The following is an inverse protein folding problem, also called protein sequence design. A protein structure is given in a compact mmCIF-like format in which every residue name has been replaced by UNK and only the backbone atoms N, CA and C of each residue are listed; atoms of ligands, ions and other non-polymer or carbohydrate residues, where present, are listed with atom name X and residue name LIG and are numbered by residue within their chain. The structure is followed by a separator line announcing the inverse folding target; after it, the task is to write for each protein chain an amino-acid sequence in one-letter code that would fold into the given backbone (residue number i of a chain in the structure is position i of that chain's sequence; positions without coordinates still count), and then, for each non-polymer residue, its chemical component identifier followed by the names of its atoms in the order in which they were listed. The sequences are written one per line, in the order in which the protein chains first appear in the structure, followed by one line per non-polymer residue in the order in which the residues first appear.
data_IF_097647432945
#
_entry.id   IF_097647432945
#
_cell.length_a   1.000
_cell.length_b   1.000
_cell.length_c   1.000
_cell.angle_alpha   90.00
_cell.angle_beta   90.00
_cell.angle_gamma   90.00
#
_symmetry.space_group_name_H-M   'P 1'
#
loop_
_entity.id
_entity.type
_entity.pdbx_description
1 polymer ?
#
# COMPACT_ATOMS: atom_id res chain seq x y z
N UNK A 1 0.14 57.28 12.22
CA UNK A 1 1.05 56.10 11.84
C UNK A 1 0.63 55.03 12.23
N UNK A 2 0.19 54.45 11.89
CA UNK A 2 -0.26 52.94 12.56
C UNK A 2 0.83 51.68 12.42
N UNK A 3 1.70 51.13 13.04
CA UNK A 3 2.28 50.63 12.52
C UNK A 3 1.94 48.87 12.19
N UNK A 4 1.60 48.08 11.53
CA UNK A 4 1.04 46.97 10.90
C UNK A 4 2.58 46.05 11.35
N UNK A 5 1.87 45.27 12.18
CA UNK A 5 2.42 44.42 12.48
C UNK A 5 2.27 43.00 11.10
N UNK A 6 3.40 42.98 10.67
CA UNK A 6 3.82 42.14 9.21
C UNK A 6 3.57 40.33 9.87
N UNK A 7 2.91 39.61 10.07
CA UNK A 7 2.73 38.27 10.45
C UNK A 7 4.50 37.63 10.67
N UNK A 8 5.04 37.68 12.20
CA UNK A 8 6.39 37.37 12.07
C UNK A 8 6.34 35.64 11.63
N UNK A 9 7.34 35.70 10.60
CA UNK A 9 7.52 34.97 9.86
C UNK A 9 9.15 33.88 10.96
N UNK A 10 8.79 33.08 11.66
CA UNK A 10 9.11 32.11 12.88
C UNK A 10 10.34 31.82 12.27
N UNK A 11 11.29 32.50 12.39
CA UNK A 11 13.12 32.08 12.25
C UNK A 11 13.45 30.87 13.20
N UNK A 12 13.89 29.87 12.99
CA UNK A 12 13.96 28.63 13.95
C UNK A 12 15.21 28.55 14.47
N UNK A 13 15.58 29.46 14.70
CA UNK A 13 16.76 29.86 15.65
C UNK A 13 16.07 29.41 17.10
N UNK A 14 15.63 30.02 17.41
CA UNK A 14 15.26 29.66 19.02
C UNK A 14 15.06 28.30 19.27
N UNK A 15 15.86 27.33 20.40
CA UNK A 15 15.59 26.00 20.99
C UNK A 15 14.45 25.76 21.62
N UNK A 16 13.69 27.11 22.26
CA UNK A 16 12.03 26.83 22.15
C UNK A 16 11.19 26.21 21.83
N UNK A 17 11.53 27.07 20.02
CA UNK A 17 10.37 26.55 18.85
C UNK A 17 10.69 25.26 18.47
N UNK A 18 12.13 24.83 18.11
CA UNK A 18 12.15 23.76 18.18
C UNK A 18 11.34 22.25 18.59
N UNK A 19 11.56 22.54 20.30
CA UNK A 19 11.39 21.82 21.17
C UNK A 19 9.78 21.77 20.91
N UNK A 20 8.96 22.84 20.96
CA UNK A 20 7.38 23.05 20.45
C UNK A 20 7.10 22.25 19.49
N UNK A 21 7.88 22.70 17.93
CA UNK A 21 7.42 22.04 17.34
C UNK A 21 7.47 20.00 16.94
N UNK A 22 8.97 20.01 18.15
CA UNK A 22 8.85 18.06 18.23
C UNK A 22 7.44 18.06 18.91
N UNK A 23 7.13 18.42 20.48
CA UNK A 23 6.50 18.26 20.80
C UNK A 23 5.40 18.03 20.41
N UNK A 24 4.62 18.91 19.52
CA UNK A 24 3.15 19.24 18.54
C UNK A 24 3.53 17.72 17.91
N UNK A 25 4.56 17.59 17.06
CA UNK A 25 4.78 16.11 16.13
C UNK A 25 4.02 15.21 17.23
N UNK A 26 4.87 15.11 18.33
CA UNK A 26 4.66 13.87 19.26
C UNK A 26 3.18 14.04 19.27
N UNK A 27 2.51 14.60 19.81
CA UNK A 27 0.89 14.73 20.21
C UNK A 27 0.30 14.36 18.87
N UNK A 28 0.74 14.87 17.65
CA UNK A 28 0.04 14.50 16.66
C UNK A 28 0.36 12.99 16.05
N UNK A 29 1.20 12.36 16.65
CA UNK A 29 1.42 10.84 16.24
C UNK A 29 0.24 10.45 17.17
N UNK A 30 0.26 10.18 18.16
CA UNK A 30 -0.65 9.83 19.20
C UNK A 30 -2.20 9.75 18.90
N UNK A 31 -2.45 10.41 18.46
CA UNK A 31 -4.35 10.76 17.27
C UNK A 31 -4.33 10.25 16.40
N UNK A 32 -3.16 9.59 15.87
CA UNK A 32 -3.15 8.82 14.67
C UNK A 32 -4.48 7.27 14.63
N UNK A 33 -5.35 7.23 13.52
CA UNK A 33 -6.28 6.27 13.86
C UNK A 33 -5.43 4.86 13.60
N UNK A 34 -4.33 4.92 13.39
CA UNK A 34 -4.03 3.57 13.09
C UNK A 34 -2.93 2.92 14.28
N UNK A 35 -3.15 1.86 15.14
CA UNK A 35 -2.29 1.33 16.53
C UNK A 35 -0.77 1.18 15.90
N UNK A 36 -0.30 0.66 14.71
CA UNK A 36 0.88 0.06 14.39
C UNK A 36 1.49 1.56 13.71
N UNK A 37 0.72 2.50 12.99
CA UNK A 37 1.48 3.86 12.71
C UNK A 37 1.64 4.69 13.74
N UNK A 38 0.87 4.67 14.74
CA UNK A 38 0.89 5.41 15.79
C UNK A 38 2.60 4.94 16.72
N UNK A 39 2.72 3.84 16.96
CA UNK A 39 3.82 3.49 17.15
C UNK A 39 4.95 3.58 16.61
N UNK A 40 5.20 3.29 15.29
CA UNK A 40 6.00 3.80 14.56
C UNK A 40 6.62 5.07 14.38
N UNK A 41 5.40 5.84 13.67
CA UNK A 41 5.37 7.34 13.59
C UNK A 41 5.80 8.14 14.75
N UNK A 42 5.95 7.69 16.06
CA UNK A 42 6.62 7.45 17.45
C UNK A 42 8.36 7.62 17.32
N UNK A 43 8.45 6.49 17.01
CA UNK A 43 9.55 6.21 16.81
C UNK A 43 10.18 6.85 15.64
N UNK A 44 10.19 6.99 14.94
CA UNK A 44 10.02 8.00 14.00
C UNK A 44 10.97 9.02 13.63
N UNK A 45 9.56 9.62 14.26
CA UNK A 45 9.75 11.15 14.77
C UNK A 45 10.89 11.35 15.40
N UNK A 46 10.96 10.54 16.98
CA UNK A 46 12.21 10.80 17.91
C UNK A 46 13.64 10.15 17.05
N UNK A 47 13.82 9.89 16.42
CA UNK A 47 14.71 9.24 15.91
C UNK A 47 15.50 10.35 14.85
N UNK A 48 14.57 10.50 13.94
CA UNK A 48 14.57 12.17 12.70
C UNK A 48 15.25 13.17 13.98
N UNK A 49 14.27 13.61 15.09
CA UNK A 49 14.77 14.82 15.83
C UNK A 49 16.12 14.71 16.18
N UNK A 50 16.09 13.27 16.88
CA UNK A 50 17.84 13.19 17.39
C UNK A 50 18.83 13.26 16.53
N UNK A 51 18.16 12.34 15.24
CA UNK A 51 19.19 12.46 14.01
C UNK A 51 19.51 13.94 13.50
N UNK A 52 18.77 14.92 13.61
CA UNK A 52 18.72 16.20 13.19
C UNK A 52 19.61 17.41 14.25
N UNK A 53 19.67 16.78 15.38
CA UNK A 53 20.64 17.22 16.49
C UNK A 53 22.18 17.54 16.14
N UNK A 54 22.40 16.34 15.55
CA UNK A 54 24.10 15.76 14.93
C UNK A 54 24.11 15.97 13.52
N UNK A 55 23.24 16.80 13.12
CA UNK A 55 23.57 16.93 11.61
C UNK A 55 23.77 18.57 11.09
N UNK A 56 24.97 18.08 9.99
CA UNK A 56 25.42 19.52 9.16
C UNK A 56 24.55 20.13 8.66
N UNK A 57 23.11 20.10 8.61
CA UNK A 57 22.32 21.00 7.54
C UNK A 57 22.28 21.96 8.23
N UNK A 58 21.93 22.64 7.70
CA UNK A 58 21.18 24.12 7.83
C UNK A 58 19.86 24.37 8.97
N UNK A 59 19.72 24.87 10.04
CA UNK A 59 18.65 25.27 10.86
C UNK A 59 17.69 25.25 10.40
N UNK A 60 17.17 26.29 9.28
CA UNK A 60 16.22 26.42 8.12
C UNK A 60 15.23 25.52 7.56
N UNK A 61 16.60 24.50 6.86
CA UNK A 61 15.83 23.51 6.22
C UNK A 61 15.64 22.21 6.94
N UNK A 62 16.13 21.74 8.29
CA UNK A 62 15.74 20.91 9.26
C UNK A 62 14.15 21.37 9.96
N UNK A 63 14.13 23.01 9.67
CA UNK A 63 12.87 23.29 10.75
C UNK A 63 11.62 23.12 9.86
N UNK A 64 11.83 23.70 7.92
CA UNK A 64 10.98 23.32 7.04
C UNK A 64 10.46 22.07 6.92
N UNK A 65 11.47 21.15 7.29
CA UNK A 65 11.46 19.40 6.93
C UNK A 65 10.63 19.41 8.07
N UNK A 66 10.94 19.46 9.36
CA UNK A 66 9.72 19.40 10.69
C UNK A 66 8.49 20.11 10.58
N UNK A 67 7.80 21.42 10.33
CA UNK A 67 6.85 21.69 9.98
C UNK A 67 5.92 21.03 8.86
N UNK A 68 6.82 20.34 7.56
CA UNK A 68 6.14 19.89 6.93
C UNK A 68 5.82 18.36 7.24
N UNK A 69 6.67 17.90 8.51
CA UNK A 69 6.03 16.27 8.72
C UNK A 69 4.85 16.39 9.74
N UNK A 70 4.73 17.32 10.63
CA UNK A 70 4.02 18.27 11.24
C UNK A 70 2.57 18.62 11.02
N UNK A 71 2.69 18.63 9.61
CA UNK A 71 1.54 19.55 8.95
C UNK A 71 1.03 18.19 7.78
N UNK A 72 2.22 17.46 7.83
CA UNK A 72 1.50 15.82 7.35
C UNK A 72 0.59 15.36 8.15
N UNK A 73 1.08 15.07 9.30
CA UNK A 73 0.73 14.11 10.83
C UNK A 73 -1.02 15.08 11.11
N UNK A 74 -0.87 16.38 10.92
CA UNK A 74 -2.26 16.93 11.17
C UNK A 74 -3.16 16.80 10.17
N UNK A 75 -2.41 17.05 8.90
CA UNK A 75 -3.93 16.33 8.11
C UNK A 75 -4.21 14.90 7.83
N UNK A 76 -3.17 14.34 8.21
CA UNK A 76 -3.69 12.69 7.94
C UNK A 76 -4.69 12.64 9.11
N UNK A 77 -4.74 13.17 10.34
CA UNK A 77 -5.37 13.12 11.23
C UNK A 77 -6.61 13.83 11.33
N UNK A 78 -6.98 14.96 10.70
CA UNK A 78 -8.27 15.31 10.09
C UNK A 78 -8.99 14.92 9.20
N UNK A 79 -8.15 13.48 8.24
CA UNK A 79 -8.97 13.50 7.23
C UNK A 79 -8.70 13.41 6.17
N UNK A 80 -7.62 13.83 5.53
CA UNK A 80 -7.10 13.55 4.19
C UNK A 80 -6.74 12.32 4.07
N UNK A 81 -6.59 12.08 2.90
CA UNK A 81 -6.09 10.67 2.27
C UNK A 81 -4.74 10.12 2.38
N UNK A 82 -4.66 11.22 1.41
CA UNK A 82 -3.57 11.14 0.24
C UNK A 82 -2.31 11.33 1.74
N UNK A 83 -2.67 12.36 3.00
CA UNK A 83 -1.33 12.55 3.76
C UNK A 83 -1.24 11.11 5.02
N UNK A 84 -2.74 10.53 5.40
CA UNK A 84 -3.12 9.56 5.87
C UNK A 84 -2.15 8.10 5.11
N UNK A 85 -2.48 7.63 3.80
CA UNK A 85 -2.23 6.99 3.04
C UNK A 85 -0.50 6.75 3.27
N UNK A 86 -0.21 7.80 3.03
CA UNK A 86 1.57 8.81 3.20
C UNK A 86 2.02 7.51 4.73
N UNK A 87 1.73 8.23 5.69
CA UNK A 87 1.86 7.48 6.80
C UNK A 87 1.66 5.95 6.92
N UNK A 88 0.41 5.03 6.70
CA UNK A 88 0.89 3.98 6.16
C UNK A 88 0.99 3.55 5.61
N UNK A 89 1.56 3.80 4.78
CA UNK A 89 2.64 3.24 3.57
C UNK A 89 4.18 3.71 4.18
N UNK A 90 4.21 4.59 5.16
CA UNK A 90 5.97 4.66 5.59
C UNK A 90 5.54 3.76 7.25
N UNK A 91 4.10 3.39 7.56
CA UNK A 91 4.42 2.20 8.73
C UNK A 91 4.53 1.17 8.59
N UNK A 92 3.85 0.57 7.68
CA UNK A 92 3.39 -1.16 6.85
C UNK A 92 5.05 -1.32 6.09
N UNK A 93 5.71 -0.10 6.10
CA UNK A 93 6.87 -0.18 5.04
C UNK A 93 7.12 -0.25 3.45
N UNK A 94 5.63 0.22 3.34
CA UNK A 94 5.83 0.27 1.93
C UNK A 94 7.06 1.28 1.50
N UNK A 95 7.27 2.17 2.30
CA UNK A 95 7.82 3.32 1.82
C UNK A 95 8.81 4.03 2.86
N UNK A 96 10.00 4.47 2.56
CA UNK A 96 10.83 5.13 3.44
C UNK A 96 11.66 4.07 4.40
N UNK A 97 12.26 4.26 5.41
CA UNK A 97 13.19 3.35 6.23
C UNK A 97 12.65 1.76 6.54
N UNK A 98 11.78 1.77 7.02
CA UNK A 98 10.85 0.64 7.61
C UNK A 98 11.40 -0.83 6.22
N UNK A 99 10.58 -0.40 5.08
CA UNK A 99 10.98 -1.11 3.95
C UNK A 99 12.28 -1.45 3.94
N UNK A 100 13.35 -1.18 4.07
CA UNK A 100 15.09 -0.95 3.85
C UNK A 100 15.22 -2.21 5.22
N UNK A 101 14.60 -2.04 6.42
CA UNK A 101 15.13 -2.19 7.10
C UNK A 101 14.25 -3.77 7.07
N UNK A 102 12.30 -4.49 6.14
CA UNK A 102 12.26 -5.22 6.21
C UNK A 102 13.27 -6.00 4.86
N UNK A 103 13.44 -5.19 4.21
CA UNK A 103 13.84 -6.27 2.70
C UNK A 103 15.68 -6.75 3.07
N UNK A 104 16.09 -5.94 3.82
CA UNK A 104 17.54 -6.58 4.47
C UNK A 104 17.23 -7.51 5.45
N UNK A 105 16.28 -7.64 6.31
CA UNK A 105 15.77 -8.90 7.00
C UNK A 105 15.74 -10.15 6.30
N UNK A 106 14.79 -9.59 4.79
CA UNK A 106 14.84 -11.26 4.36
C UNK A 106 15.48 -11.72 3.65
N UNK A 107 16.70 -9.98 3.19
CA UNK A 107 18.07 -10.40 2.42
C UNK A 107 19.00 -11.41 3.30
N UNK A 108 18.87 -11.38 4.55
CA UNK A 108 19.75 -12.47 5.51
C UNK A 108 20.16 -13.59 5.45
N UNK A 109 21.02 -14.49 4.89
CA UNK A 109 21.54 -15.51 4.79
C UNK A 109 21.05 -16.30 5.88
N UNK A 110 20.32 -17.63 5.78
CA UNK A 110 20.32 -18.67 6.87
C UNK A 110 21.80 -18.47 7.17
N UNK A 111 21.62 -18.43 8.75
CA UNK A 111 23.05 -19.25 9.36
C UNK A 111 23.20 -20.56 9.24
N UNK A 112 24.45 -20.80 8.08
CA UNK A 112 24.87 -22.55 8.04
C UNK A 112 24.69 -23.35 9.01
N UNK A 113 24.29 -23.71 9.20
CA UNK A 113 24.00 -25.19 10.49
C UNK A 113 25.65 -25.87 9.83
N UNK A 114 26.04 -26.52 8.89
CA UNK A 114 26.96 -27.50 8.34
C UNK A 114 28.32 -26.42 7.98
N UNK A 115 29.42 -27.06 7.75
CA UNK A 115 30.87 -26.97 7.67
C UNK A 115 30.51 -27.26 5.63
N UNK A 116 29.73 -27.76 5.58
CA UNK A 116 29.65 -28.05 4.29
C UNK A 116 29.30 -26.90 3.54
N UNK A 117 27.69 -26.50 3.88
CA UNK A 117 27.20 -25.28 3.69
C UNK A 117 27.90 -24.07 3.74
N UNK A 118 29.02 -23.97 4.80
CA UNK A 118 29.85 -23.19 4.40
C UNK A 118 30.29 -23.05 3.36
N UNK A 119 31.37 -24.25 2.83
CA UNK A 119 31.52 -24.53 1.43
C UNK A 119 31.41 -23.69 0.54
N UNK A 120 29.83 -24.45 0.81
CA UNK A 120 29.21 -24.04 -0.57
C UNK A 120 29.14 -22.49 -0.91
N UNK A 121 28.57 -22.18 0.75
CA UNK A 121 28.99 -20.53 0.56
C UNK A 121 30.26 -19.45 0.20
N UNK A 122 31.30 -20.31 0.36
CA UNK A 122 33.06 -20.20 -0.29
C UNK A 122 32.88 -19.85 -1.82
N UNK A 123 32.24 -21.14 -2.37
CA UNK A 123 32.34 -21.22 -3.68
C UNK A 123 31.19 -20.18 -4.66
N UNK A 124 30.09 -19.59 -4.42
CA UNK A 124 29.39 -18.74 -4.80
C UNK A 124 30.14 -17.69 -5.26
N UNK A 125 29.90 -17.35 -6.42
CA UNK A 125 30.50 -16.21 -7.26
C UNK A 125 30.39 -14.95 -6.40
N UNK A 126 31.27 -14.09 -7.00
CA UNK A 126 31.94 -12.62 -6.23
C UNK A 126 30.82 -12.08 -6.42
N UNK A 127 30.38 -11.09 -5.78
CA UNK A 127 29.15 -10.56 -5.70
C UNK A 127 29.15 -9.55 -7.26
N UNK A 128 27.77 -9.65 -7.81
CA UNK A 128 27.81 -9.25 -9.20
C UNK A 128 28.68 -9.62 -10.45
N UNK A 129 29.66 -10.52 -9.95
CA UNK A 129 30.51 -11.27 -10.98
C UNK A 129 29.15 -12.08 -12.56
N UNK A 130 30.13 -12.35 -13.27
CA UNK A 130 29.76 -13.60 -13.93
C UNK A 130 29.16 -14.78 -13.44
N UNK A 131 27.75 -15.01 -13.84
CA UNK A 131 27.35 -16.27 -12.90
C UNK A 131 26.31 -15.74 -11.68
N UNK A 132 26.83 -14.77 -11.08
CA UNK A 132 26.14 -13.88 -9.84
C UNK A 132 24.09 -13.90 -10.05
N UNK A 133 24.06 -14.19 -8.94
CA UNK A 133 22.46 -14.72 -9.27
C UNK A 133 21.71 -13.72 -8.33
N UNK A 134 20.88 -13.15 -8.18
CA UNK A 134 19.80 -12.63 -6.60
C UNK A 134 19.87 -13.78 -6.14
N UNK A 135 19.37 -13.70 -4.62
CA UNK A 135 18.45 -14.64 -3.80
C UNK A 135 17.84 -15.28 -4.03
N UNK A 136 17.18 -16.48 -4.45
CA UNK A 136 15.75 -17.16 -4.87
C UNK A 136 14.54 -16.10 -4.32
N UNK A 137 14.70 -16.08 -2.81
CA UNK A 137 13.47 -15.00 -2.10
C UNK A 137 13.26 -14.30 -2.87
N UNK A 138 14.69 -13.43 -3.37
CA UNK A 138 14.08 -11.61 -3.86
C UNK A 138 13.52 -11.92 -5.27
N UNK A 139 13.97 -12.71 -6.13
CA UNK A 139 13.74 -13.66 -7.63
C UNK A 139 12.22 -13.90 -7.33
N UNK A 140 11.47 -14.53 -6.42
CA UNK A 140 10.51 -15.28 -6.41
C UNK A 140 9.39 -13.95 -6.36
N UNK A 141 9.59 -13.04 -5.32
CA UNK A 141 8.86 -12.19 -4.97
C UNK A 141 9.04 -11.08 -6.02
N UNK A 142 10.14 -11.16 -6.25
CA UNK A 142 9.75 -10.19 -8.09
C UNK A 142 9.22 -10.74 -9.04
N UNK A 143 9.02 -12.27 -9.33
CA UNK A 143 8.26 -12.29 -10.60
C UNK A 143 6.69 -12.74 -9.49
N UNK A 144 6.61 -12.42 -8.63
CA UNK A 144 5.32 -12.69 -7.69
C UNK A 144 4.69 -11.01 -8.14
N UNK A 145 5.29 -10.38 -7.75
CA UNK A 145 5.10 -8.37 -7.85
C UNK A 145 4.68 -8.40 -9.67
N UNK A 146 5.82 -8.69 -10.75
CA UNK A 146 4.94 -8.44 -12.03
C UNK A 146 4.25 -9.15 -11.96
N UNK A 147 3.71 -10.02 -11.90
CA UNK A 147 2.03 -10.46 -11.85
C UNK A 147 1.13 -10.04 -11.58
N UNK A 148 1.36 -8.95 -10.49
CA UNK A 148 0.28 -8.50 -10.02
C UNK A 148 -0.07 -6.85 -10.65
N UNK A 149 -1.56 -7.25 -10.92
CA UNK A 149 -1.78 -5.77 -11.71
C UNK A 149 -2.02 -4.64 -10.74
N UNK A 150 -2.60 -5.22 -9.86
CA UNK A 150 -2.68 -4.22 -8.89
C UNK A 150 -1.74 -3.06 -8.45
N UNK A 151 -0.37 -3.37 -8.57
CA UNK A 151 0.81 -2.73 -7.93
C UNK A 151 0.87 -1.60 -9.14
N UNK A 152 0.83 -2.16 -10.06
CA UNK A 152 1.15 -1.23 -11.32
C UNK A 152 -0.21 0.54 -11.63
N UNK A 153 -0.93 -0.21 -10.82
CA UNK A 153 -2.53 0.79 -10.50
C UNK A 153 -1.95 1.93 -9.38
N UNK A 154 -1.08 1.34 -8.29
CA UNK A 154 -0.91 1.76 -6.94
C UNK A 154 -0.12 3.40 -7.69
N UNK A 155 1.31 3.14 -8.29
CA UNK A 155 2.13 4.45 -8.34
C UNK A 155 2.81 4.26 -7.25
N UNK A 156 2.91 3.74 -6.25
CA UNK A 156 3.87 3.80 -4.97
C UNK A 156 5.40 3.68 -5.49
N UNK A 157 5.51 3.12 -6.42
CA UNK A 157 7.25 2.71 -6.93
C UNK A 157 7.28 2.52 -8.38
N UNK A 158 8.23 2.35 -9.01
CA UNK A 158 8.30 2.28 -10.58
C UNK A 158 8.48 0.44 -10.99
N UNK A 159 7.46 0.34 -11.73
CA UNK A 159 6.82 -1.09 -12.43
C UNK A 159 8.39 -1.31 -12.15
N UNK A 160 8.49 -3.01 -11.96
CA UNK A 160 9.41 -4.07 -12.70
C UNK A 160 9.30 -4.37 -13.77
N UNK A 161 11.01 -4.14 -15.30
CA UNK A 161 10.56 -4.42 -16.35
C UNK A 161 10.97 -5.45 -16.61
N UNK A 162 12.40 -6.12 -15.97
CA UNK A 162 12.98 -7.26 -16.35
C UNK A 162 13.80 -7.92 -14.69
N UNK A 163 13.26 -9.17 -14.84
CA UNK A 163 13.78 -10.18 -13.96
C UNK A 163 15.37 -10.50 -13.85
N UNK A 164 16.27 -10.63 -15.22
CA UNK A 164 17.59 -10.35 -15.92
C UNK A 164 18.22 -8.95 -15.82
N UNK A 165 19.47 -8.93 -15.76
CA UNK A 165 19.93 -7.43 -15.90
C UNK A 165 20.25 -7.29 -17.66
N UNK A 166 19.44 -6.41 -18.18
CA UNK A 166 19.50 -6.04 -19.51
C UNK A 166 21.28 -6.00 -19.88
N UNK A 167 22.03 -6.83 -20.05
CA UNK A 167 23.35 -7.06 -20.64
C UNK A 167 23.51 -7.47 -22.03
N UNK A 168 23.89 -5.99 -22.73
CA UNK A 168 24.04 -6.45 -24.28
C UNK A 168 25.68 -7.63 -24.55
N UNK A 169 25.08 -8.34 -25.60
CA UNK A 169 26.68 -9.25 -25.47
C UNK A 169 27.61 -8.52 -25.87
N UNK A 170 27.70 -7.63 -26.91
CA UNK A 170 28.45 -7.04 -27.69
C UNK A 170 28.24 -5.76 -27.44
N UNK A 171 29.26 -4.52 -27.68
CA UNK A 171 29.60 -3.04 -27.24
C UNK A 171 29.41 -2.78 -28.85
N UNK A 172 29.45 -1.51 -29.02
CA UNK A 172 29.32 -0.87 -29.86
C UNK A 172 30.38 -1.06 -31.43
N UNK A 173 31.51 -1.56 -30.86
CA UNK A 173 32.33 -2.03 -31.66
C UNK A 173 32.32 -3.31 -32.03
N UNK A 174 31.33 -4.20 -32.09
CA UNK A 174 31.34 -5.31 -32.10
C UNK A 174 32.28 -6.21 -31.18
N UNK A 175 32.88 -5.40 -30.19
CA UNK A 175 33.81 -6.72 -28.85
C UNK A 175 32.97 -7.15 -28.11
N UNK A 176 32.98 -7.97 -27.17
CA UNK A 176 32.66 -8.43 -25.78
C UNK A 176 32.73 -7.19 -24.66
N UNK A 177 31.40 -7.16 -24.39
CA UNK A 177 31.07 -6.32 -23.13
C UNK A 177 32.24 -6.52 -21.98
N UNK A 178 32.58 -5.00 -21.60
CA UNK A 178 33.78 -5.07 -20.58
C UNK A 178 33.20 -5.84 -19.26
N UNK A 179 33.75 -6.62 -18.26
CA UNK A 179 33.57 -7.17 -17.37
C UNK A 179 33.28 -5.96 -16.12
N UNK A 180 33.83 -4.98 -16.06
CA UNK A 180 33.58 -3.62 -15.26
C UNK A 180 31.96 -3.27 -15.62
N UNK A 181 32.07 -2.65 -17.00
CA UNK A 181 30.21 -2.39 -17.54
C UNK A 181 29.91 -3.15 -17.10
N UNK A 182 29.88 -4.54 -17.40
CA UNK A 182 28.67 -5.56 -17.06
C UNK A 182 28.42 -5.60 -14.79
N UNK A 183 29.24 -5.61 -14.01
CA UNK A 183 29.19 -5.96 -12.76
C UNK A 183 28.20 -4.43 -12.55
N UNK A 184 28.62 -3.18 -13.38
CA UNK A 184 28.19 -2.22 -12.78
C UNK A 184 26.49 -1.94 -13.84
N UNK A 185 25.85 -2.43 -14.68
CA UNK A 185 24.55 -3.09 -15.49
C UNK A 185 24.01 -3.54 -14.03
N UNK A 186 24.40 -4.94 -13.50
CA UNK A 186 23.90 -5.99 -12.63
C UNK A 186 24.20 -4.45 -11.40
N UNK A 187 25.08 -4.09 -10.79
CA UNK A 187 24.75 -3.27 -9.69
C UNK A 187 23.42 -2.14 -9.68
N UNK A 188 23.30 -1.69 -11.09
CA UNK A 188 22.43 -0.71 -11.31
C UNK A 188 20.68 -1.43 -11.25
N UNK A 189 20.92 -2.12 -12.01
CA UNK A 189 19.52 -3.17 -12.38
C UNK A 189 19.02 -3.58 -10.96
N UNK A 190 20.06 -4.77 -9.99
CA UNK A 190 19.90 -5.26 -9.04
C UNK A 190 19.06 -4.18 -8.03
N UNK A 191 19.86 -2.60 -8.21
CA UNK A 191 19.42 -1.04 -7.21
C UNK A 191 18.00 -1.14 -7.47
N UNK A 192 17.80 -0.95 -8.76
CA UNK A 192 16.24 -0.58 -9.33
C UNK A 192 15.50 -1.66 -9.13
N UNK A 193 15.54 -2.96 -8.72
CA UNK A 193 14.79 -4.21 -8.39
C UNK A 193 14.32 -3.96 -6.82
N UNK A 194 15.72 -4.05 -6.16
CA UNK A 194 15.49 -3.48 -4.55
C UNK A 194 14.81 -2.50 -4.37
N UNK A 195 14.77 -1.11 -5.07
CA UNK A 195 13.36 -0.15 -5.11
C UNK A 195 12.54 -0.07 -5.30
N UNK A 196 12.19 -1.07 -6.11
CA UNK A 196 10.81 -1.38 -6.60
C UNK A 196 10.19 -2.23 -5.68
N UNK A 197 11.13 -3.79 -5.00
CA UNK A 197 10.63 -4.60 -4.21
C UNK A 197 9.48 -4.13 -2.97
N UNK A 198 8.47 -4.83 -2.56
CA UNK A 198 7.84 -4.27 -1.64
C UNK A 198 8.14 -5.64 -0.87
N UNK A 199 8.76 -5.43 0.32
CA UNK A 199 9.06 -6.80 1.49
C UNK A 199 7.87 -7.37 2.17
N UNK A 200 7.82 -8.77 2.31
CA UNK A 200 6.55 -8.81 3.37
C UNK A 200 6.81 -8.56 4.71
N UNK A 201 5.57 -8.31 5.15
CA UNK A 201 5.35 -7.59 6.32
C UNK A 201 5.66 -9.04 7.92
N UNK A 202 6.36 -8.34 9.05
CA UNK A 202 6.09 -9.33 10.21
C UNK A 202 4.53 -9.64 10.89
N UNK A 203 4.69 -11.11 11.11
CA UNK A 203 3.41 -12.06 11.57
C UNK A 203 2.83 -11.44 12.14
N UNK A 204 3.00 -10.58 13.41
CA UNK A 204 2.44 -9.83 14.60
C UNK A 204 1.91 -8.72 13.83
N UNK A 205 2.25 -7.72 12.47
CA UNK A 205 1.43 -6.62 12.28
C UNK A 205 0.64 -7.70 11.11
N UNK A 206 0.98 -7.74 10.59
CA UNK A 206 -0.37 -9.09 9.25
C UNK A 206 -1.33 -9.24 10.51
N UNK A 207 -1.34 -9.72 11.51
CA UNK A 207 -2.36 -10.14 12.44
C UNK A 207 -3.21 -9.01 12.89
N UNK A 208 -2.72 -8.27 13.61
CA UNK A 208 -2.90 -6.45 13.55
C UNK A 208 -4.03 -6.37 12.37
N UNK A 209 -2.82 -6.03 11.20
CA UNK A 209 -3.49 -5.81 9.88
C UNK A 209 -5.16 -6.22 9.69
N UNK A 210 -5.23 -7.79 9.59
CA UNK A 210 -6.13 -8.61 9.21
C UNK A 210 -6.99 -8.66 9.92
N UNK A 211 -6.98 -8.47 11.27
CA UNK A 211 -7.91 -8.51 12.30
C UNK A 211 -8.25 -6.68 12.60
N UNK A 212 -7.61 -5.85 12.01
CA UNK A 212 -8.38 -4.46 11.87
C UNK A 212 -9.18 -4.50 10.32
N UNK A 213 -8.99 -4.88 9.66
CA UNK A 213 -9.56 -5.24 8.40
C UNK A 213 -11.00 -5.85 8.32
N UNK A 214 -11.56 -7.04 9.31
CA UNK A 214 -12.19 -8.05 10.08
C UNK A 214 -12.97 -7.37 10.48
N UNK A 215 -12.48 -6.59 11.70
CA UNK A 215 -13.04 -6.17 12.91
C UNK A 215 -12.93 -6.81 13.83
N UNK A 216 -12.26 -7.78 14.13
CA UNK A 216 -11.85 -8.50 15.26
C UNK A 216 -11.00 -7.81 16.46
N UNK A 217 -10.59 -7.26 16.01
CA UNK A 217 -9.88 -6.05 16.81
C UNK A 217 -10.48 -4.66 16.98
N UNK A 218 -11.04 -4.32 18.41
CA UNK A 218 -11.48 -3.10 18.70
C UNK A 218 -11.13 -1.44 17.89
N UNK A 219 -11.30 -1.29 17.52
CA UNK A 219 -11.41 0.08 16.65
C UNK A 219 -11.92 1.50 16.93
N UNK A 220 -11.56 2.24 17.84
CA UNK A 220 -12.31 3.37 17.57
C UNK A 220 -11.20 4.76 17.13
N UNK A 221 -11.83 5.80 16.39
CA UNK A 221 -10.85 6.79 16.02
C UNK A 221 -10.80 7.89 17.57
N UNK A 222 -9.38 8.06 17.81
CA UNK A 222 -9.02 8.82 18.97
C UNK A 222 -9.23 10.40 18.18
N UNK A 223 -10.06 10.92 19.73
CA UNK A 223 -10.41 11.97 19.37
C UNK A 223 -9.23 13.04 19.99
N UNK A 224 -9.02 14.22 19.37
CA UNK A 224 -8.24 15.36 19.45
C UNK A 224 -8.65 16.30 20.69
N UNK A 225 -7.47 16.44 22.00
CA UNK A 225 -7.91 16.98 22.60
C UNK A 225 -8.51 18.62 22.18
N UNK A 226 -9.32 18.78 22.50
CA UNK A 226 -9.75 20.71 21.59
C UNK A 226 -9.29 21.33 23.33
N UNK A 227 -8.23 22.03 23.21
CA UNK A 227 -7.75 23.30 24.04
C UNK A 227 -9.32 23.55 24.39
N UNK A 228 -9.99 24.02 25.74
CA UNK A 228 -10.95 24.52 26.56
C UNK A 228 -10.83 25.56 26.02
N UNK A 229 -11.92 25.92 24.96
CA UNK A 229 -11.49 27.62 24.63
C UNK A 229 -12.44 28.35 26.12
N UNK A 230 -11.25 29.07 26.63
CA UNK A 230 -11.90 29.78 27.48
C UNK A 230 -13.15 30.73 27.15
N UNK A 231 -14.09 30.11 28.22
CA UNK A 231 -15.05 30.78 27.74
C UNK A 231 -15.27 32.26 26.87
N UNK A 232 -15.42 32.21 25.44
CA UNK A 232 -14.91 33.10 24.72
C UNK A 232 -16.70 33.98 25.22
N UNK A 233 -16.49 35.23 25.54
CA UNK A 233 -17.97 36.04 25.96
C UNK A 233 -18.32 36.18 24.47
N UNK A 234 -19.61 36.21 24.90
CA UNK A 234 -20.38 36.66 23.56
C UNK A 234 -20.17 37.87 22.32
N UNK A 235 -19.49 38.97 22.77
CA UNK A 235 -18.67 39.77 22.38
C UNK A 235 -18.13 39.78 21.08
N UNK A 236 -17.48 38.60 21.13
CA UNK A 236 -16.73 38.19 19.43
C UNK A 236 -17.50 38.06 18.21
N UNK A 237 -18.90 37.49 18.42
CA UNK A 237 -19.39 37.62 17.27
C UNK A 237 -20.20 38.92 16.08
N UNK A 238 -20.39 40.21 17.31
CA UNK A 238 -20.59 41.24 16.25
C UNK A 238 -19.16 41.83 16.34
N UNK A 239 -18.02 41.74 16.78
CA UNK A 239 -16.78 42.20 15.96
C UNK A 239 -16.34 41.71 14.79
N UNK A 240 -16.44 40.17 14.45
CA UNK A 240 -16.28 39.47 13.11
C UNK A 240 -17.45 40.08 12.19
N UNK A 241 -18.52 40.24 12.79
CA UNK A 241 -19.43 40.57 11.14
C UNK A 241 -18.64 41.92 11.14
N UNK A 242 -18.86 42.72 12.00
CA UNK A 242 -18.15 44.41 11.46
C UNK A 242 -16.39 44.24 10.58
N UNK A 243 -16.02 43.58 10.79
CA UNK A 243 -14.92 43.19 9.77
C UNK A 243 -14.86 42.36 8.86
N UNK A 244 -16.22 41.19 9.29
CA UNK A 244 -16.32 41.03 7.58
C UNK A 244 -16.90 41.86 6.15
N UNK A 245 -17.78 42.95 6.90
CA UNK A 245 -18.56 44.21 6.31
C UNK A 245 -17.74 45.19 5.92
N UNK A 246 -16.37 45.47 6.77
CA UNK A 246 -15.37 46.03 6.31
C UNK A 246 -14.64 45.48 5.10
N UNK A 247 -14.56 44.36 4.85
CA UNK A 247 -13.47 43.62 4.22
C UNK A 247 -14.48 43.75 3.04
N UNK A 248 -16.10 43.09 2.91
CA UNK A 248 -16.68 43.54 2.05
C UNK A 248 -16.64 45.21 0.97
N UNK A 249 -16.64 45.79 2.27
CA UNK A 249 -16.72 47.45 1.56
C UNK A 249 -15.54 47.96 0.54
N UNK A 250 -14.70 47.32 1.38
CA UNK A 250 -13.58 47.66 1.04
C UNK A 250 -12.77 46.94 -0.64
N UNK A 251 -12.90 45.44 -0.61
CA UNK A 251 -12.50 44.94 -1.33
C UNK A 251 -13.61 44.26 -2.80
N UNK A 252 -14.57 44.91 -2.29
CA UNK A 252 -16.08 44.35 -2.97
C UNK A 252 -16.44 42.81 -2.47
N UNK A 253 -17.51 42.14 -3.74
CA UNK A 253 -18.03 40.76 -3.26
C UNK A 253 -16.66 39.94 -3.74
N UNK A 254 -16.14 39.27 -2.34
CA UNK A 254 -14.97 38.16 -3.39
C UNK A 254 -15.73 36.46 -3.63
N UNK A 255 -14.98 36.47 -4.53
CA UNK A 255 -15.32 35.02 -5.38
C UNK A 255 -15.46 34.43 -4.38
N UNK A 256 -16.90 33.91 -3.73
CA UNK A 256 -17.28 33.13 -2.57
C UNK A 256 -16.42 31.44 -2.43
N UNK A 257 -16.35 31.12 -1.50
CA UNK A 257 -15.50 29.62 -0.95
C UNK A 257 -14.97 28.89 -2.04
N UNK A 258 -14.08 29.61 -2.80
CA UNK A 258 -13.41 28.19 -3.90
C UNK A 258 -13.30 27.09 -3.63
N UNK A 259 -13.14 26.03 -4.21
CA UNK A 259 -12.78 24.65 -3.56
C UNK A 259 -10.97 24.84 -3.54
N UNK A 260 -10.34 25.79 -4.12
CA UNK A 260 -9.06 25.84 -3.45
C UNK A 260 -8.41 25.45 -2.51
N UNK A 261 -9.23 26.05 -1.26
CA UNK A 261 -8.79 24.92 -0.04
C UNK A 261 -9.01 23.08 -0.01
N UNK A 262 -9.45 22.72 -1.08
CA UNK A 262 -9.64 21.19 -0.95
C UNK A 262 -9.06 20.83 -2.46
N UNK A 263 -8.43 21.57 -2.91
CA UNK A 263 -7.73 21.30 -4.19
C UNK A 263 -6.71 19.85 -4.07
N UNK A 264 -6.26 19.54 -2.48
CA UNK A 264 -5.62 18.25 -2.00
C UNK A 264 -6.50 17.26 -2.06
N UNK A 265 -7.82 17.27 -1.77
CA UNK A 265 -8.88 16.35 -1.69
C UNK A 265 -9.69 17.25 -0.28
N UNK A 266 -10.85 17.01 -0.15
CA UNK A 266 -11.70 16.80 0.61
C UNK A 266 -11.74 16.05 2.21
N UNK A 267 -11.18 16.82 3.20
CA UNK A 267 -10.93 15.99 4.77
C UNK A 267 -12.18 14.67 4.55
N UNK A 268 -11.92 13.85 5.14
CA UNK A 268 -12.85 12.58 5.58
C UNK A 268 -13.10 12.61 6.62
N UNK A 269 -14.69 12.41 7.17
CA UNK A 269 -14.40 11.85 8.81
C UNK A 269 -14.11 10.54 9.14
N UNK A 270 -13.23 10.44 9.86
CA UNK A 270 -12.51 9.40 10.43
C UNK A 270 -13.69 8.18 10.84
N UNK A 271 -13.95 7.53 9.66
CA UNK A 271 -14.77 6.29 10.38
C UNK A 271 -14.22 4.79 10.08
N UNK A 272 -14.60 3.79 11.01
CA UNK A 272 -14.52 2.36 10.52
C UNK A 272 -14.11 2.02 9.25
N UNK A 273 -15.43 2.27 8.34
CA UNK A 273 -15.62 2.14 6.93
C UNK A 273 -14.34 2.56 5.82
N UNK A 274 -13.81 4.07 6.41
CA UNK A 274 -13.06 4.79 5.52
C UNK A 274 -11.71 4.12 5.80
N UNK A 275 -11.44 3.90 7.18
CA UNK A 275 -10.48 3.24 7.40
C UNK A 275 -9.80 1.88 7.28
N UNK A 276 -11.21 0.95 7.02
CA UNK A 276 -11.11 -0.32 6.17
C UNK A 276 -10.62 -0.15 5.23
N UNK A 277 -11.02 0.47 4.49
CA UNK A 277 -10.92 1.05 2.56
C UNK A 277 -9.18 0.96 2.62
N UNK A 278 -8.50 2.16 3.56
CA UNK A 278 -7.33 2.10 3.87
C UNK A 278 -6.41 1.29 4.06
N UNK A 279 -6.89 0.84 5.12
CA UNK A 279 -6.47 -0.94 5.64
C UNK A 279 -6.22 -2.16 4.26
N UNK A 280 -7.11 -2.25 3.77
CA UNK A 280 -7.69 -3.33 2.37
C UNK A 280 -6.26 -2.37 1.43
N UNK A 281 -6.56 -1.22 1.48
CA UNK A 281 -5.54 -0.57 0.42
C UNK A 281 -3.54 -0.77 0.39
N UNK A 282 -3.75 -0.95 1.81
CA UNK A 282 -2.17 -1.49 2.62
C UNK A 282 -2.00 -2.83 2.39
N UNK A 283 -2.91 -3.66 2.61
CA UNK A 283 -2.88 -5.13 2.64
C UNK A 283 -2.89 -5.58 1.21
N UNK A 284 -3.61 -5.10 0.26
CA UNK A 284 -2.90 -5.26 -1.44
C UNK A 284 -1.69 -5.73 -1.82
N UNK A 285 -1.08 -4.42 -1.06
CA UNK A 285 0.64 -4.24 -1.06
C UNK A 285 1.85 -4.57 -0.51
N UNK A 286 0.86 -5.77 0.07
CA UNK A 286 1.60 -6.81 1.51
C UNK A 286 1.38 -7.92 0.95
N UNK A 287 2.56 -8.48 0.33
CA UNK A 287 2.48 -9.79 0.02
C UNK A 287 2.92 -10.81 1.20
N UNK A 288 1.83 -11.59 1.15
CA UNK A 288 1.92 -12.45 2.08
C UNK A 288 2.75 -13.95 1.98
N UNK A 289 4.12 -14.63 2.53
CA UNK A 289 4.52 -15.46 2.40
C UNK A 289 4.51 -16.90 2.92
N UNK A 290 4.67 -17.66 1.72
CA UNK A 290 4.01 -18.89 2.10
C UNK A 290 5.35 -19.87 1.81
N UNK A 291 5.47 -21.28 2.24
CA UNK A 291 6.31 -22.17 2.23
C UNK A 291 5.49 -23.40 2.03
N UNK A 292 5.66 -23.91 0.60
CA UNK A 292 5.43 -25.33 -0.05
C UNK A 292 5.79 -26.05 0.85
N UNK A 293 5.20 -27.09 1.81
CA UNK A 293 5.78 -27.86 2.07
C UNK A 293 6.53 -29.46 1.83
N UNK A 294 6.37 -29.59 0.10
CA UNK A 294 6.81 -30.84 -0.37
C UNK A 294 8.48 -30.14 -1.20
N UNK A 295 7.94 -29.15 -0.88
CA UNK A 295 9.79 -28.26 -1.90
C UNK A 295 10.67 -27.55 -1.07
N UNK A 296 9.53 -26.67 -0.38
CA UNK A 296 10.56 -25.79 0.48
C UNK A 296 11.09 -24.57 -0.18
N UNK A 297 9.77 -24.08 -1.21
CA UNK A 297 10.10 -23.22 -2.26
C UNK A 297 9.30 -22.13 -1.43
N UNK A 298 9.17 -20.94 -1.70
CA UNK A 298 9.10 -19.86 -1.09
C UNK A 298 7.95 -19.07 -2.02
N UNK A 299 6.89 -18.64 -2.09
CA UNK A 299 5.31 -18.54 -2.87
C UNK A 299 4.81 -17.29 -2.31
N UNK A 300 4.46 -16.18 -2.94
CA UNK A 300 4.10 -14.94 -2.41
C UNK A 300 2.60 -14.98 -3.11
N UNK A 301 1.53 -14.50 -2.23
CA UNK A 301 0.49 -14.41 -2.25
C UNK A 301 -0.01 -12.87 -1.69
N UNK A 302 -1.32 -12.24 -2.67
CA UNK A 302 -1.81 -10.52 -3.04
C UNK A 302 -2.94 -10.49 -2.50
N UNK A 303 -3.64 -9.50 -1.50
CA UNK A 303 -4.52 -9.52 -0.87
C UNK A 303 -5.27 -8.53 -2.58
N UNK A 304 -6.19 -8.44 -2.38
CA UNK A 304 -7.37 -7.37 -3.38
C UNK A 304 -7.97 -5.94 -2.58
N UNK A 305 -7.74 -5.08 -3.13
CA UNK A 305 -8.56 -4.58 -2.27
C UNK A 305 -9.98 -4.00 -2.45
N UNK A 306 -10.37 -4.30 -3.47
CA UNK A 306 -11.70 -4.70 -3.64
C UNK A 306 -12.27 -5.88 -2.91
N UNK A 307 -13.54 -5.54 -1.81
CA UNK A 307 -14.16 -7.36 -1.47
C UNK A 307 -14.82 -7.66 -3.06
N UNK A 308 -14.16 -8.82 -3.09
CA UNK A 308 -14.89 -9.77 -3.98
C UNK A 308 -15.99 -10.13 -3.69
N UNK A 309 -17.09 -10.30 -3.91
CA UNK A 309 -18.19 -11.01 -3.49
C UNK A 309 -18.43 -12.62 -3.76
N UNK A 310 -18.31 -13.32 -2.26
CA UNK A 310 -18.39 -14.55 -2.07
C UNK A 310 -19.34 -15.33 -3.19
N UNK A 311 -18.92 -15.75 -4.63
CA UNK A 311 -19.77 -16.21 -5.55
C UNK A 311 -20.12 -17.45 -5.14
N UNK A 312 -19.50 -18.59 -4.10
CA UNK A 312 -20.05 -19.49 -4.24
C UNK A 312 -19.79 -19.55 -3.01
N UNK A 313 -20.43 -20.25 -1.63
CA UNK A 313 -20.56 -20.95 0.10
C UNK A 313 -20.55 -22.42 -0.41
N UNK A 314 -19.25 -22.90 0.61
CA UNK A 314 -18.91 -23.95 0.60
C UNK A 314 -20.02 -24.01 1.51
N UNK A 315 -20.70 -24.79 0.78
CA UNK A 315 -22.13 -25.67 1.59
C UNK A 315 -21.10 -26.88 2.78
N UNK A 316 -21.43 -26.91 4.03
CA UNK A 316 -21.03 -27.85 4.46
C UNK A 316 -21.47 -29.46 4.19
N UNK A 317 -21.00 -30.53 3.72
CA UNK A 317 -20.96 -31.55 3.05
C UNK A 317 -22.41 -32.10 3.85
N UNK A 318 -23.20 -32.08 4.58
CA UNK A 318 -24.55 -32.53 5.42
C UNK A 318 -25.57 -31.20 5.14
N UNK A 319 -25.77 -29.86 4.36
CA UNK A 319 -26.90 -29.62 4.03
C UNK A 319 -26.95 -30.41 2.95
N UNK A 320 -27.79 -30.68 3.19
CA UNK A 320 -29.35 -32.05 1.83
C UNK A 320 -29.36 -30.78 0.64
N UNK A 321 -28.46 -31.13 -0.43
CA UNK A 321 -28.98 -30.04 -1.72
C UNK A 321 -30.28 -29.68 -1.64
N UNK A 322 -31.54 -30.67 -1.45
CA UNK A 322 -32.72 -31.02 -1.35
C UNK A 322 -33.85 -29.56 -0.82
N UNK A 323 -32.85 -29.26 0.66
CA UNK A 323 -33.39 -27.83 1.92
C UNK A 323 -33.38 -26.73 0.59
N UNK A 324 -32.46 -26.45 -0.21
CA UNK A 324 -31.68 -25.31 -1.12
C UNK A 324 -32.48 -25.27 -2.51
N UNK A 325 -32.46 -26.39 -2.83
CA UNK A 325 -32.86 -26.29 -4.44
C UNK A 325 -34.46 -27.06 -4.76
N UNK A 326 -35.06 -27.43 -3.66
CA UNK A 326 -36.09 -28.25 -3.76
C UNK A 326 -36.07 -29.05 -4.64
N UNK A 327 -37.15 -30.25 -4.25
CA UNK A 327 -37.23 -31.93 -5.21
C UNK A 327 -37.13 -31.47 -6.58
N UNK A 328 -36.42 -32.46 -7.33
CA UNK A 328 -36.50 -32.34 -9.09
C UNK A 328 -37.64 -32.77 -9.25
N UNK A 329 -38.32 -31.59 -10.29
CA UNK A 329 -39.29 -31.71 -10.90
C UNK A 329 -39.26 -32.88 -12.25
N UNK A 330 -40.32 -34.13 -11.44
CA UNK A 330 -40.29 -35.23 -12.26
C UNK A 330 -40.67 -34.84 -14.05
N UNK A 331 -40.00 -35.15 -14.78
CA UNK A 331 -40.70 -35.15 -16.46
C UNK A 331 -41.71 -35.68 -16.44
N UNK A 332 -42.90 -34.96 -16.72
CA UNK A 332 -44.00 -35.62 -17.19
C UNK A 332 -43.53 -36.39 -18.63
N UNK A 333 -43.66 -37.88 -18.04
CA UNK A 333 -43.55 -38.61 -19.33
C UNK A 333 -44.51 -38.60 -20.59
N UNK A 334 -43.85 -38.75 -21.68
CA UNK A 334 -44.26 -38.37 -23.05
C UNK A 334 -45.21 -39.55 -23.21
N UNK A 335 -46.72 -39.91 -23.39
CA UNK A 335 -47.32 -40.79 -23.52
C UNK A 335 -47.14 -41.38 -24.97
N UNK A 336 -46.53 -42.61 -25.01
CA UNK A 336 -46.38 -43.15 -26.36
C UNK A 336 -47.46 -44.01 -26.76
N UNK A 337 -48.23 -43.65 -28.13
CA UNK A 337 -48.68 -44.65 -28.65
C UNK A 337 -48.69 -45.91 -29.53
N UNK A 338 -49.45 -47.04 -28.50
CA UNK A 338 -49.10 -48.57 -29.18
C UNK A 338 -49.74 -48.93 -30.90
N UNK A 339 -48.93 -49.62 -31.16
CA UNK A 339 -48.91 -50.56 -32.28
C UNK A 339 -49.80 -50.57 -33.40
N UNK A 340 -49.75 -50.34 -34.40
CA UNK A 340 -50.13 -51.31 -35.70
C UNK A 340 -51.59 -52.15 -35.54
N UNK A 341 -52.30 -52.15 -37.22
CA UNK A 341 -52.09 -53.49 -37.92
C UNK A 341 -52.11 -52.64 -39.88
N UNK A 342 -51.25 -53.88 -40.37
CA UNK A 342 -51.86 -54.95 -41.57
C UNK A 342 -52.26 -53.88 -43.22
N UNK A 343 -51.08 -54.74 -43.60
CA UNK A 343 -50.77 -55.54 -44.79
C UNK A 343 -52.28 -54.34 -46.18
N UNK A 344 -51.02 -53.84 -47.00
CA UNK A 344 -51.05 -54.69 -48.68
C UNK A 344 -49.92 -53.71 -49.52
N UNK A 345 -49.48 -54.14 -50.02
CA UNK A 345 -48.67 -54.38 -51.22
C UNK A 345 -49.21 -53.96 -52.80
N UNK A 346 -49.32 -53.58 -54.27
CA UNK A 346 -47.41 -53.05 -54.25
C UNK A 346 -47.33 -51.98 -55.23
N UNK A 347 -46.56 -52.27 -56.15
CA UNK A 347 -45.41 -51.91 -57.21
C UNK A 347 -44.85 -50.31 -57.37
N UNK A 348 -43.71 -49.97 -58.31
CA UNK A 348 -43.71 -49.08 -59.01
C UNK A 348 -42.43 -49.13 -59.17
N UNK A 349 -41.19 -49.30 -60.02
CA UNK A 349 -40.57 -48.13 -60.60
C UNK A 349 -39.41 -47.37 -60.57
N UNK A 350 -38.11 -47.63 -60.03
CA UNK A 350 -36.94 -47.15 -61.39
C UNK A 350 -37.21 -46.13 -61.52
N UNK A 351 -35.57 -45.54 -60.57
CA UNK A 351 -34.35 -44.46 -61.61
C UNK A 351 -33.56 -44.26 -60.70
N UNK A 352 -32.25 -44.81 -60.50
CA UNK A 352 -31.33 -44.32 -61.54
C UNK A 352 -31.01 -42.47 -61.22
N UNK A 353 -29.94 -41.62 -61.14
CA UNK A 353 -28.51 -42.05 -60.63
C UNK A 353 -28.12 -40.33 -59.94
N UNK A 354 -26.39 -40.50 -59.97
CA UNK A 354 -26.04 -39.51 -59.28
C UNK A 354 -25.67 -38.20 -59.59
N UNK A 355 -25.04 -37.50 -58.93
CA UNK A 355 -23.67 -36.70 -58.98
C UNK A 355 -23.97 -35.61 -57.66
#
# INVERSE_FOLDING_TARGET
MASVRAPQFCRITDPSSWRSIYRATLRECTYLPDPIARAFMYQHVTHRYRRSQKSQRSSLDLARTARQGLSTLQRANQGYQRPLEKVLFMSYGRIGKRRHELLAQLMKPPVPQNHEAVKELLAQPILFEEGWEPPEIVLSLAKSQMHNGVLSSSRIRPALKSLSPPIPETNSWGKPMPRIRCINIRKKWYGNLLEALLPPLPDHDLRTLDGLIEGTVDWAPQLRRHAVRSAVSPDIDESLDHEHLLEFLTRGPQKGHTFREFMNGRPHVITRRFMRRMWRRVSSLVPRMHQTPTSNKVYFVWDTPKVMPQVAFELDGDAALEDVFGPPVENRQQVSPTSNPVVAHPTGTQKDSPV
#
